data_IF_993318543349
#
_entry.id   IF_993318543349
#
_cell.length_a   1.000
_cell.length_b   1.000
_cell.length_c   1.000
_cell.angle_alpha   90.00
_cell.angle_beta   90.00
_cell.angle_gamma   90.00
#
_symmetry.space_group_name_H-M   'P 1'
#
loop_
_entity.id
_entity.type
_entity.pdbx_description
1 polymer ?
#
# COMPACT_ATOMS: atom_id res chain seq x y z
N UNK A 1 8.22 -15.35 20.16
CA UNK A 1 8.94 -15.64 18.87
C UNK A 1 8.16 -15.87 17.79
N UNK A 2 8.55 -15.27 16.59
CA UNK A 2 8.25 -15.71 15.09
C UNK A 2 9.37 -15.77 13.90
N UNK A 3 9.10 -15.60 12.79
CA UNK A 3 10.07 -16.12 11.82
C UNK A 3 10.06 -14.89 10.66
N UNK A 4 10.75 -14.01 10.51
CA UNK A 4 10.50 -13.12 9.18
C UNK A 4 10.66 -13.50 7.84
N UNK A 5 10.06 -13.88 6.72
CA UNK A 5 10.72 -14.36 5.79
C UNK A 5 10.95 -13.25 4.54
N UNK A 6 11.89 -12.89 4.15
CA UNK A 6 12.27 -12.13 2.80
C UNK A 6 12.94 -13.43 2.19
N UNK A 7 12.60 -13.09 0.74
CA UNK A 7 13.17 -13.12 -0.78
C UNK A 7 12.78 -14.73 -1.09
N UNK A 8 12.16 -15.99 -0.15
CA UNK A 8 12.65 -16.84 -0.28
C UNK A 8 11.29 -17.33 -1.21
N UNK A 9 11.20 -19.03 -1.53
CA UNK A 9 10.11 -19.36 -2.39
C UNK A 9 9.25 -19.80 -1.34
N UNK A 10 8.47 -20.51 -2.12
CA UNK A 10 6.78 -21.05 -1.32
C UNK A 10 7.58 -21.85 -0.36
N UNK A 11 7.18 -21.40 1.04
CA UNK A 11 7.38 -21.98 2.63
C UNK A 11 6.43 -22.60 2.72
N UNK A 12 6.56 -24.11 2.40
CA UNK A 12 5.63 -25.25 3.42
C UNK A 12 6.07 -26.08 4.66
N UNK A 13 4.72 -27.02 4.75
CA UNK A 13 5.24 -27.70 6.01
C UNK A 13 5.47 -27.64 7.61
N UNK A 14 6.29 -28.16 8.27
CA UNK A 14 6.91 -27.69 9.68
C UNK A 14 7.26 -26.80 9.98
N UNK A 15 7.99 -25.98 9.41
CA UNK A 15 8.58 -24.55 9.93
C UNK A 15 7.69 -23.67 9.26
N UNK A 16 6.14 -23.50 9.24
CA UNK A 16 5.18 -22.79 9.43
C UNK A 16 4.88 -22.87 10.44
N UNK A 17 5.09 -24.06 11.21
CA UNK A 17 4.66 -23.68 12.67
C UNK A 17 5.70 -24.23 13.79
N UNK A 18 7.36 -23.63 13.08
CA UNK A 18 8.57 -23.95 14.25
C UNK A 18 8.11 -22.23 15.11
N UNK A 19 7.86 -21.49 15.17
CA UNK A 19 7.58 -20.38 15.93
C UNK A 19 6.34 -20.02 16.69
N UNK A 20 6.14 -19.56 18.02
CA UNK A 20 5.06 -19.78 18.49
C UNK A 20 3.92 -18.60 17.69
N UNK A 21 4.68 -17.79 17.04
CA UNK A 21 3.94 -16.82 16.09
C UNK A 21 3.84 -17.20 14.59
N UNK A 22 4.26 -18.34 14.36
CA UNK A 22 4.53 -18.72 12.88
C UNK A 22 5.68 -17.60 12.01
N UNK A 23 5.43 -18.10 10.61
CA UNK A 23 6.22 -17.93 9.33
C UNK A 23 5.48 -16.08 9.02
N UNK A 24 6.13 -15.04 9.50
CA UNK A 24 5.53 -13.75 8.68
C UNK A 24 6.05 -13.49 7.47
N UNK A 25 5.34 -13.05 6.25
CA UNK A 25 6.00 -12.61 5.16
C UNK A 25 4.91 -11.52 4.91
N UNK A 26 5.84 -10.63 3.90
CA UNK A 26 5.13 -9.45 3.24
C UNK A 26 4.50 -9.62 1.94
N UNK A 27 3.06 -9.05 1.58
CA UNK A 27 2.54 -8.96 -0.02
C UNK A 27 2.53 -7.61 -0.05
N UNK A 28 3.04 -7.33 -1.24
CA UNK A 28 3.06 -5.69 -1.39
C UNK A 28 1.92 -5.52 -2.73
N UNK A 29 1.05 -6.21 -2.34
CA UNK A 29 -0.46 -5.69 -3.02
C UNK A 29 -1.71 -5.91 -2.27
N UNK A 30 -2.49 -5.11 -3.07
CA UNK A 30 -3.83 -5.55 -1.55
C UNK A 30 -4.58 -6.46 -2.94
N UNK A 31 -4.93 -8.07 -2.08
CA UNK A 31 -4.84 -9.34 -2.17
C UNK A 31 -6.33 -9.08 -2.41
N UNK A 32 -7.30 -8.00 -2.31
CA UNK A 32 -8.37 -8.01 -2.95
C UNK A 32 -8.68 -7.38 -3.82
N UNK A 33 -7.94 -7.05 -4.78
CA UNK A 33 -7.97 -6.37 -5.81
C UNK A 33 -6.76 -6.99 -6.66
N UNK A 34 -5.80 -7.40 -6.54
CA UNK A 34 -4.38 -8.11 -7.50
C UNK A 34 -4.24 -8.82 -6.61
N UNK A 35 -4.03 -10.70 -6.70
CA UNK A 35 -2.89 -11.28 -6.91
C UNK A 35 -1.94 -11.79 -7.32
N UNK A 36 -1.03 -12.38 -7.26
CA UNK A 36 0.11 -12.52 -8.13
C UNK A 36 1.22 -11.45 -7.76
N UNK A 37 2.29 -11.16 -9.57
CA UNK A 37 3.26 -10.21 -9.07
C UNK A 37 3.46 -9.46 -10.95
N UNK A 38 4.45 -8.86 -10.65
CA UNK A 38 5.38 -7.92 -10.06
C UNK A 38 4.53 -6.98 -8.79
N UNK A 39 5.36 -6.77 -7.81
CA UNK A 39 4.55 -6.13 -6.93
C UNK A 39 4.23 -4.66 -7.38
N UNK A 40 2.97 -4.14 -7.38
CA UNK A 40 2.63 -2.93 -7.51
C UNK A 40 2.63 -2.32 -8.96
N UNK A 41 2.81 -3.58 -9.80
CA UNK A 41 3.33 -3.21 -11.46
C UNK A 41 1.68 -3.06 -12.01
N UNK A 42 0.53 -3.80 -12.00
CA UNK A 42 -0.46 -4.00 -12.13
C UNK A 42 -1.42 -2.42 -11.76
N UNK A 43 -1.02 -2.16 -10.73
CA UNK A 43 -1.94 -1.14 -10.08
C UNK A 43 -1.54 0.19 -10.36
N UNK A 44 0.08 -0.16 -11.25
CA UNK A 44 0.54 1.12 -11.79
C UNK A 44 0.34 1.00 -13.31
N UNK A 45 0.41 -0.17 -13.68
CA UNK A 45 -0.68 -0.18 -15.08
C UNK A 45 -2.19 -0.06 -15.33
N UNK A 46 -2.57 -0.81 -14.34
CA UNK A 46 -4.32 -0.11 -14.41
C UNK A 46 -5.00 0.89 -13.89
N UNK A 47 -3.79 2.17 -13.40
CA UNK A 47 -4.25 3.23 -13.15
C UNK A 47 -4.84 3.37 -11.56
N UNK A 48 -4.92 2.47 -11.08
CA UNK A 48 -5.15 2.41 -9.27
C UNK A 48 -4.44 3.24 -8.82
N UNK A 49 -5.23 3.92 -8.35
CA UNK A 49 -4.58 5.31 -7.52
C UNK A 49 -4.49 5.27 -5.95
N UNK A 50 -4.78 3.43 -5.17
CA UNK A 50 -4.19 2.72 -4.01
C UNK A 50 -3.63 1.37 -4.64
N UNK A 51 -2.47 1.18 -3.39
CA UNK A 51 -1.77 -0.31 -3.49
C UNK A 51 -1.78 -0.62 -2.10
N UNK A 52 -1.83 -1.75 -1.71
CA UNK A 52 -1.97 -2.01 -0.47
C UNK A 52 -0.56 -2.89 -0.79
N UNK A 53 -0.28 -3.02 0.87
CA UNK A 53 0.56 -4.38 0.97
C UNK A 53 -0.21 -4.39 2.89
N UNK A 54 0.13 -6.10 2.69
CA UNK A 54 -0.39 -6.78 3.95
C UNK A 54 0.91 -7.36 4.55
N UNK A 55 0.78 -7.44 5.91
CA UNK A 55 1.73 -8.60 6.49
C UNK A 55 1.27 -9.59 7.11
N UNK A 56 1.69 -10.38 6.88
CA UNK A 56 0.75 -12.32 7.03
C UNK A 56 1.35 -13.19 7.38
N UNK A 57 0.64 -14.19 8.25
CA UNK A 57 0.99 -15.21 8.70
C UNK A 57 1.10 -16.16 7.77
N UNK A 58 2.50 -16.82 7.29
CA UNK A 58 1.91 -18.26 6.06
C UNK A 58 0.84 -19.02 6.59
N UNK A 59 0.15 -19.81 5.67
CA UNK A 59 -0.29 -21.27 5.80
C UNK A 59 0.26 -22.44 5.07
N UNK A 60 0.03 -22.99 5.28
CA UNK A 60 -0.17 -24.35 4.07
C UNK A 60 -0.35 -24.17 2.82
N UNK A 61 -1.46 -23.35 2.60
CA UNK A 61 -2.37 -22.98 1.85
C UNK A 61 -2.09 -21.62 1.06
N UNK A 62 -1.49 -21.73 -0.38
CA UNK A 62 -1.12 -20.77 -1.47
C UNK A 62 -1.99 -19.48 -1.58
N UNK A 63 -1.47 -18.11 -1.27
CA UNK A 63 -1.96 -17.15 -1.30
C UNK A 63 -3.20 -17.45 -0.13
N UNK A 64 -3.52 -17.78 0.94
CA UNK A 64 -4.81 -18.11 2.46
C UNK A 64 -3.61 -17.43 3.16
N UNK A 65 -2.54 -16.62 3.68
CA UNK A 65 -2.05 -16.52 4.87
C UNK A 65 -3.43 -16.08 5.53
N UNK A 66 -2.68 -15.72 6.85
CA UNK A 66 -3.38 -15.05 8.30
C UNK A 66 -3.08 -12.92 7.39
N UNK A 67 -3.80 -12.24 7.67
CA UNK A 67 -3.54 -11.48 7.22
C UNK A 67 -3.49 -10.86 8.97
N UNK A 68 -2.18 -10.08 9.59
CA UNK A 68 -2.11 -9.42 10.74
C UNK A 68 -1.86 -7.90 10.82
N UNK A 69 -1.46 -7.45 9.43
CA UNK A 69 -1.66 -5.80 9.33
C UNK A 69 -1.67 -5.62 8.01
N UNK A 70 -2.71 -4.62 7.82
CA UNK A 70 -2.35 -3.85 6.17
C UNK A 70 -2.22 -2.23 6.35
N UNK A 71 -1.10 -1.51 5.43
CA UNK A 71 -1.16 -0.34 5.10
C UNK A 71 -1.59 -0.03 3.95
N UNK A 72 -1.88 0.74 3.18
CA UNK A 72 -2.47 1.28 1.67
C UNK A 72 -0.96 2.72 1.56
N UNK A 73 -1.18 2.62 0.04
CA UNK A 73 -0.19 3.73 -0.01
C UNK A 73 -0.57 4.46 -1.60
N UNK A 74 -0.52 5.65 -1.85
CA UNK A 74 -1.11 6.17 -2.88
C UNK A 74 0.30 5.95 -3.88
N UNK A 75 -0.03 5.06 -5.31
CA UNK A 75 0.64 4.57 -6.11
C UNK A 75 0.81 5.78 -7.18
N UNK A 76 2.32 5.95 -7.20
CA UNK A 76 3.46 6.64 -7.92
C UNK A 76 3.45 6.15 -9.34
N UNK A 77 2.46 7.06 -10.01
CA UNK A 77 2.24 6.57 -11.37
C UNK A 77 3.35 7.55 -12.48
N UNK A 78 4.63 8.48 -12.00
CA UNK A 78 5.57 8.70 -13.10
C UNK A 78 6.62 7.52 -12.66
N UNK A 79 6.64 7.35 -11.77
CA UNK A 79 8.01 5.85 -11.45
C UNK A 79 7.63 4.97 -11.01
N UNK A 80 7.62 3.62 -11.72
CA UNK A 80 7.55 2.00 -11.02
C UNK A 80 8.41 2.11 -9.74
N UNK A 81 9.91 2.61 -10.31
CA UNK A 81 10.57 2.80 -9.00
C UNK A 81 10.49 3.32 -7.87
N UNK A 82 10.37 4.38 -7.53
CA UNK A 82 10.12 5.32 -6.41
C UNK A 82 8.44 4.46 -6.51
N UNK A 83 7.57 3.79 -6.74
CA UNK A 83 6.05 3.50 -5.93
C UNK A 83 6.82 2.12 -5.40
N UNK A 84 8.03 1.15 -6.14
CA UNK A 84 7.93 -0.14 -5.43
C UNK A 84 9.00 0.06 -3.92
N UNK A 85 9.97 1.61 -4.27
CA UNK A 85 10.65 1.68 -3.00
C UNK A 85 9.74 2.42 -1.61
N UNK A 86 8.86 2.79 -2.09
CA UNK A 86 7.35 3.02 -1.31
C UNK A 86 6.87 2.13 -0.37
N UNK A 87 6.60 1.21 -1.46
CA UNK A 87 6.20 -0.21 -0.93
C UNK A 87 6.97 -0.99 -0.20
N UNK A 88 7.97 -0.90 -0.24
CA UNK A 88 9.15 -2.00 0.18
C UNK A 88 9.28 -1.07 1.97
N UNK A 89 9.66 -0.05 1.41
CA UNK A 89 10.46 1.12 3.06
C UNK A 89 9.38 1.27 3.86
N UNK A 90 8.06 1.90 3.09
CA UNK A 90 6.96 2.17 3.75
C UNK A 90 6.27 0.93 4.69
N UNK A 91 6.40 -0.60 4.29
CA UNK A 91 6.25 -1.24 4.85
C UNK A 91 6.20 -2.13 6.40
N UNK A 92 8.04 -1.66 5.99
CA UNK A 92 8.83 -2.11 7.32
C UNK A 92 8.53 -1.66 8.69
N UNK A 93 7.76 -0.87 8.83
CA UNK A 93 6.58 -0.57 9.99
C UNK A 93 5.64 -1.79 10.75
N UNK A 94 4.96 -2.04 9.56
CA UNK A 94 4.76 -3.47 9.90
C UNK A 94 4.63 -4.31 10.92
N UNK A 95 5.84 -4.99 10.56
CA UNK A 95 6.33 -6.15 12.19
C UNK A 95 6.16 -5.63 13.35
N UNK A 96 6.86 -3.79 13.48
CA UNK A 96 7.34 -3.43 14.75
C UNK A 96 5.41 -3.42 15.08
N UNK A 97 4.16 -3.09 14.48
CA UNK A 97 3.13 -2.39 15.21
C UNK A 97 2.67 -4.11 15.58
N UNK A 98 2.73 -4.92 14.91
CA UNK A 98 2.36 -6.28 15.53
C UNK A 98 3.21 -6.58 16.65
N UNK A 99 4.41 -6.42 16.78
CA UNK A 99 5.18 -6.74 17.80
C UNK A 99 4.83 -5.78 18.76
N UNK A 100 4.34 -4.34 18.89
CA UNK A 100 3.76 -3.42 19.54
C UNK A 100 2.63 -4.12 20.39
N UNK A 101 1.70 -4.28 19.49
CA UNK A 101 0.74 -5.10 20.47
C UNK A 101 0.60 -6.14 20.95
N UNK A 102 1.64 -7.18 20.67
CA UNK A 102 1.45 -8.71 21.04
C UNK A 102 2.39 -7.87 22.65
N UNK A 103 2.75 -6.97 22.67
CA UNK A 103 3.55 -6.67 24.00
C UNK A 103 2.98 -6.16 25.14
N UNK A 104 1.65 -4.80 24.25
CA UNK A 104 0.58 -4.78 25.10
C UNK A 104 -0.15 -4.99 25.47
N UNK A 105 -0.17 -6.56 24.96
CA UNK A 105 -1.05 -7.69 25.28
C UNK A 105 -2.68 -7.60 24.25
N UNK A 106 -2.73 -6.43 23.87
CA UNK A 106 -3.32 -7.03 22.85
C UNK A 106 -3.92 -8.15 21.84
N UNK A 107 -5.07 -8.44 21.76
CA UNK A 107 -5.38 -9.57 20.90
C UNK A 107 -4.71 -9.50 19.29
N UNK A 108 -3.85 -10.61 18.82
CA UNK A 108 -3.63 -10.53 17.68
C UNK A 108 -4.83 -10.22 16.37
N UNK A 109 -4.32 -9.14 15.49
CA UNK A 109 -5.46 -9.30 14.68
C UNK A 109 -5.41 -10.63 13.44
N UNK A 110 -6.23 -11.19 13.36
CA UNK A 110 -6.19 -12.17 12.66
C UNK A 110 -7.19 -12.23 11.70
N UNK A 111 -7.02 -11.82 9.96
CA UNK A 111 -7.82 -11.78 8.96
C UNK A 111 -7.76 -12.53 8.07
N UNK A 112 -8.60 -13.27 7.87
CA UNK A 112 -8.80 -14.72 6.91
C UNK A 112 -9.01 -14.29 5.55
N UNK A 113 -7.52 -13.97 4.69
CA UNK A 113 -7.54 -13.59 3.26
C UNK A 113 -8.24 -14.48 2.44
N UNK A 114 -10.05 -13.71 2.46
CA UNK A 114 -10.85 -14.12 1.73
C UNK A 114 -10.62 -13.32 0.12
N UNK A 115 -10.21 -13.52 -0.76
CA UNK A 115 -10.15 -13.34 -1.97
C UNK A 115 -10.68 -13.77 -3.08
N UNK A 116 -11.37 -13.55 -3.97
CA UNK A 116 -11.87 -13.96 -5.39
C UNK A 116 -11.26 -13.02 -6.59
N UNK A 117 -9.90 -12.41 -6.03
CA UNK A 117 -9.37 -11.10 -6.63
C UNK A 117 -8.49 -11.71 -8.34
N UNK A 118 -8.42 -11.45 -9.00
CA UNK A 118 -7.60 -12.50 -10.51
C UNK A 118 -6.22 -11.85 -10.10
N UNK A 119 -5.89 -14.00 -9.88
CA UNK A 119 -4.35 -13.86 -10.18
C UNK A 119 -3.16 -13.23 -11.51
N UNK A 120 -2.80 -12.26 -11.64
CA UNK A 120 -1.81 -11.76 -12.56
C UNK A 120 -0.55 -12.32 -12.47
N UNK A 121 0.20 -12.55 -13.81
CA UNK A 121 1.39 -13.16 -13.18
C UNK A 121 2.44 -12.20 -14.22
N UNK A 122 3.59 -12.56 -14.32
CA UNK A 122 4.95 -11.41 -14.91
C UNK A 122 4.28 -10.95 -16.08
N UNK A 123 4.39 -10.24 -16.82
CA UNK A 123 3.75 -9.21 -17.74
C UNK A 123 4.76 -9.70 -18.98
N UNK A 124 4.15 -10.05 -20.13
CA UNK A 124 4.77 -10.49 -21.42
C UNK A 124 5.30 -9.63 -22.21
N UNK A 125 6.26 -9.70 -23.05
CA UNK A 125 6.55 -8.70 -23.53
C UNK A 125 5.81 -7.87 -24.48
N UNK A 126 4.50 -7.86 -24.94
CA UNK A 126 4.20 -6.87 -25.47
C UNK A 126 3.30 -5.89 -24.77
N UNK A 127 3.30 -6.44 -23.35
CA UNK A 127 3.00 -5.35 -21.80
C UNK A 127 4.00 -4.44 -21.60
N UNK A 128 5.14 -5.45 -21.88
CA UNK A 128 6.18 -4.58 -21.65
C UNK A 128 6.65 -3.37 -22.35
N UNK A 129 6.50 -3.47 -23.22
CA UNK A 129 6.22 -2.20 -24.60
C UNK A 129 5.51 -1.42 -24.34
N UNK A 130 4.44 -1.71 -24.06
CA UNK A 130 3.14 -0.69 -23.20
C UNK A 130 3.55 0.33 -21.87
N UNK A 131 4.47 -0.54 -21.27
CA UNK A 131 4.82 -0.08 -20.05
C UNK A 131 6.09 0.84 -20.17
N UNK A 132 6.98 0.47 -21.10
CA UNK A 132 7.97 1.80 -21.21
C UNK A 132 7.34 2.75 -22.37
N UNK A 133 6.23 2.94 -22.95
CA UNK A 133 5.47 4.04 -23.66
C UNK A 133 4.98 5.14 -22.48
N UNK A 134 4.10 3.95 -21.68
CA UNK A 134 3.52 4.33 -20.84
C UNK A 134 4.00 5.20 -19.69
N UNK A 135 5.18 4.33 -19.08
CA UNK A 135 5.73 5.14 -18.06
C UNK A 135 6.48 6.61 -18.48
N UNK A 136 7.64 6.61 -20.10
CA UNK A 136 7.93 7.38 -20.33
C UNK A 136 7.12 8.84 -20.49
N UNK A 137 5.66 8.36 -20.79
CA UNK A 137 4.60 9.97 -20.69
C UNK A 137 4.35 10.30 -19.74
N UNK A 138 4.36 9.33 -19.05
CA UNK A 138 3.59 9.64 -17.65
C UNK A 138 5.17 10.16 -16.53
N UNK A 139 5.93 10.23 -17.11
CA UNK A 139 7.10 10.95 -16.73
C UNK A 139 7.70 12.39 -16.97
N UNK A 140 7.19 12.09 -18.40
CA UNK A 140 7.35 13.99 -19.07
C UNK A 140 6.09 14.82 -18.86
N UNK A 141 5.34 14.05 -18.71
CA UNK A 141 3.94 14.87 -18.24
C UNK A 141 3.91 15.34 -16.65
N UNK A 142 4.51 14.47 -15.51
CA UNK A 142 5.18 14.64 -14.39
C UNK A 142 5.76 15.61 -14.43
N UNK A 143 6.80 15.44 -15.00
CA UNK A 143 7.98 16.82 -14.98
C UNK A 143 7.80 18.11 -15.61
N UNK A 144 7.19 17.78 -16.66
CA UNK A 144 6.09 19.23 -17.48
C UNK A 144 5.43 19.83 -15.92
N UNK A 145 3.78 19.42 -15.52
CA UNK A 145 3.95 19.76 -14.85
C UNK A 145 3.99 20.27 -13.58
N UNK A 146 5.24 19.80 -12.87
CA UNK A 146 5.94 20.00 -11.80
C UNK A 146 6.22 21.32 -12.21
N UNK A 147 7.18 21.70 -12.90
CA UNK A 147 7.57 23.23 -13.40
C UNK A 147 6.61 23.91 -13.47
N UNK A 148 5.37 23.60 -13.23
CA UNK A 148 4.43 24.81 -13.64
C UNK A 148 3.73 24.47 -12.23
N UNK A 149 3.81 23.71 -11.58
CA UNK A 149 3.02 23.28 -10.16
C UNK A 149 3.28 24.74 -9.80
N UNK A 150 2.23 24.97 -8.98
CA UNK A 150 1.92 26.29 -7.69
C UNK A 150 1.17 25.57 -6.95
N UNK A 151 1.62 24.90 -5.82
CA UNK A 151 1.25 24.30 -4.60
C UNK A 151 0.12 25.35 -4.03
N UNK A 152 -0.91 25.40 -3.97
CA UNK A 152 -1.60 25.82 -3.21
C UNK A 152 -2.64 25.17 -1.65
N UNK A 153 -1.76 25.04 -0.81
CA UNK A 153 -2.06 24.46 0.32
C UNK A 153 -3.06 25.83 1.20
N UNK A 154 -4.26 24.77 1.70
CA UNK A 154 -5.06 25.32 2.71
C UNK A 154 -5.14 24.44 4.08
N UNK A 155 -5.95 25.31 5.23
CA UNK A 155 -5.89 24.78 6.18
C UNK A 155 -7.81 24.29 6.36
N UNK A 156 -8.08 23.19 6.58
CA UNK A 156 -9.26 23.00 6.81
C UNK A 156 -9.62 22.03 8.33
N UNK A 157 -10.76 22.19 8.74
CA UNK A 157 -11.17 21.34 9.87
C UNK A 157 -12.69 20.84 9.19
N UNK A 158 -12.22 19.53 9.71
CA UNK A 158 -13.44 18.76 9.80
C UNK A 158 -13.78 18.02 11.19
N UNK A 159 -15.44 18.14 11.36
CA UNK A 159 -15.53 16.92 13.02
C UNK A 159 -15.78 15.80 12.84
N UNK A 160 -14.68 15.55 12.19
CA UNK A 160 -14.96 13.57 12.12
C UNK A 160 -13.62 12.67 13.04
N UNK A 161 -13.86 11.56 13.12
CA UNK A 161 -12.85 10.65 13.07
C UNK A 161 -11.13 10.76 12.26
N UNK A 162 -10.49 10.44 12.87
CA UNK A 162 -9.22 10.17 12.18
C UNK A 162 -9.97 8.65 10.86
N UNK A 163 -10.07 7.96 11.79
CA UNK A 163 -10.55 6.39 11.01
C UNK A 163 -11.63 6.83 10.00
N UNK A 164 -12.91 7.40 10.24
CA UNK A 164 -13.84 8.09 9.58
C UNK A 164 -13.40 8.44 8.04
N UNK A 165 -12.41 9.82 8.70
CA UNK A 165 -11.93 10.31 7.56
C UNK A 165 -11.37 9.30 6.66
N UNK A 166 -9.98 8.22 7.24
CA UNK A 166 -9.27 7.69 6.13
C UNK A 166 -9.91 6.73 5.51
N UNK A 167 -11.06 5.99 6.39
CA UNK A 167 -12.32 4.91 6.22
C UNK A 167 -13.06 5.15 4.70
N UNK A 168 -13.32 6.39 4.83
CA UNK A 168 -14.77 7.01 3.86
C UNK A 168 -14.12 7.05 2.24
N UNK A 169 -14.67 6.29 1.42
CA UNK A 169 -14.07 6.26 0.08
C UNK A 169 -15.23 7.25 -0.37
N UNK A 170 -15.77 8.48 0.30
CA UNK A 170 -16.75 9.37 -0.40
C UNK A 170 -16.24 10.42 0.26
N UNK A 171 -15.08 11.69 0.09
CA UNK A 171 -14.36 12.49 0.62
C UNK A 171 -15.33 13.60 0.67
N UNK A 172 -16.45 13.83 -0.52
CA UNK A 172 -17.33 14.61 -1.29
C UNK A 172 -18.26 14.83 -0.02
N UNK A 173 -18.74 13.90 0.62
CA UNK A 173 -19.56 13.92 1.61
C UNK A 173 -18.87 14.92 3.27
N UNK A 174 -18.10 14.22 3.44
CA UNK A 174 -17.18 15.24 4.61
C UNK A 174 -17.14 16.74 4.89
N UNK A 175 -18.02 16.99 5.32
CA UNK A 175 -18.27 18.42 5.65
C UNK A 175 -16.55 18.96 6.52
N UNK A 176 -15.72 19.85 4.85
CA UNK A 176 -14.64 20.13 5.75
C UNK A 176 -15.06 22.22 5.86
N UNK A 177 -14.65 22.67 6.84
CA UNK A 177 -14.51 23.81 6.64
C UNK A 177 -13.47 24.38 6.38
N UNK A 178 -13.07 24.84 5.45
CA UNK A 178 -12.02 25.95 4.63
C UNK A 178 -11.51 27.22 6.13
N UNK A 179 -10.31 27.45 6.46
CA UNK A 179 -9.98 28.86 6.54
C UNK A 179 -9.41 29.91 5.33
N UNK A 180 -10.09 30.67 5.29
CA UNK A 180 -9.82 31.80 4.57
C UNK A 180 -8.35 32.15 4.85
N UNK A 181 -7.71 32.06 3.47
CA UNK A 181 -6.02 32.76 3.26
C UNK A 181 -6.21 34.04 3.63
N UNK A 182 -5.56 34.86 4.30
CA UNK A 182 -5.14 35.54 4.87
C UNK A 182 -4.97 36.92 3.46
N UNK A 183 -4.23 36.24 2.61
CA UNK A 183 -4.15 36.99 1.63
C UNK A 183 -3.91 36.05 0.27
N UNK A 184 -3.80 36.83 -1.10
CA UNK A 184 -2.97 36.07 -1.79
C UNK A 184 -1.37 35.55 -1.93
N UNK A 185 -1.38 34.67 -3.19
CA UNK A 185 0.31 33.97 -2.08
C UNK A 185 0.83 34.66 -0.66
N UNK A 186 -0.41 34.07 0.52
CA UNK A 186 0.30 33.59 1.91
C UNK A 186 0.30 32.06 2.28
N UNK A 187 0.81 31.68 2.78
CA UNK A 187 0.75 30.33 3.31
C UNK A 187 0.72 30.22 4.70
N UNK A 188 -0.25 29.68 5.04
CA UNK A 188 -0.23 29.05 6.70
C UNK A 188 1.47 28.96 7.13
N UNK A 189 2.19 29.67 7.13
CA UNK A 189 3.13 28.91 8.05
C UNK A 189 3.36 28.40 9.57
N UNK A 190 3.53 27.47 9.74
CA UNK A 190 3.77 27.01 11.37
C UNK A 190 4.02 28.16 12.12
#
# INVERSE_FOLDING_TARGET
>A
DFILRFGFDIVRGEVLNSAKYGVWSFHHDDERIIRGGPPGFWEFMRNIHNNGVILQRLTNSLDKGIILKRINFKTILHSYKAHLDQLYFGSTILPLQVCKDLISGDKLHEEASISDAEIVHPPVNVKMIHYFIKSFWRRISFHINDLFRQEDWNVGFCNCSIEDFISSNDKENINIQWFEKPRKNCYFAD
#
